data_IF_143321097127
#
_entry.id   IF_143321097127
#
_cell.length_a   1.000
_cell.length_b   1.000
_cell.length_c   1.000
_cell.angle_alpha   90.00
_cell.angle_beta   90.00
_cell.angle_gamma   90.00
#
_symmetry.space_group_name_H-M   'P 1'
#
loop_
_entity.id
_entity.type
_entity.pdbx_description
1 polymer ?
#
# COMPACT_ATOMS: atom_id res chain seq x y z
N UNK A 1 -6.00 -16.88 -28.20
CA UNK A 1 -6.90 -15.68 -27.89
C UNK A 1 -6.70 -15.53 -26.55
N UNK A 2 -5.57 -13.87 -26.31
CA UNK A 2 -5.80 -13.55 -24.65
C UNK A 2 -7.65 -13.20 -24.41
N UNK A 3 -8.13 -14.71 -23.60
CA UNK A 3 -9.06 -14.36 -23.02
C UNK A 3 -8.96 -12.57 -21.84
N UNK A 4 -9.87 -11.56 -22.91
CA UNK A 4 -9.77 -10.22 -21.81
C UNK A 4 -10.66 -10.73 -20.32
N UNK A 5 -9.57 -10.94 -19.13
CA UNK A 5 -10.28 -11.42 -18.14
C UNK A 5 -11.56 -10.35 -17.85
N UNK A 6 -12.40 -10.55 -17.34
CA UNK A 6 -13.73 -10.11 -16.26
C UNK A 6 -13.56 -9.27 -15.50
N UNK A 7 -13.48 -7.70 -15.32
CA UNK A 7 -13.16 -7.15 -14.01
C UNK A 7 -13.33 -7.56 -12.85
N UNK A 8 -12.66 -7.78 -12.20
CA UNK A 8 -12.64 -8.09 -10.79
C UNK A 8 -13.86 -7.30 -10.37
N UNK A 9 -14.59 -8.02 -9.91
CA UNK A 9 -15.88 -7.62 -8.83
C UNK A 9 -15.88 -8.00 -7.68
N UNK A 10 -15.79 -6.85 -6.84
CA UNK A 10 -15.85 -7.79 -5.02
C UNK A 10 -17.05 -8.17 -4.76
N UNK A 11 -17.64 -9.48 -4.24
CA UNK A 11 -18.96 -10.01 -4.14
C UNK A 11 -20.10 -8.88 -3.14
N UNK A 12 -19.75 -8.47 -2.68
CA UNK A 12 -20.38 -7.61 -1.75
C UNK A 12 -20.18 -5.81 -2.42
N UNK A 13 -21.26 -5.54 -2.87
CA UNK A 13 -21.57 -4.36 -3.80
C UNK A 13 -22.09 -3.15 -2.56
N UNK A 14 -22.62 -3.07 -1.58
CA UNK A 14 -22.89 -1.66 -0.79
C UNK A 14 -22.04 -2.34 0.69
N UNK A 15 -21.01 -1.72 0.88
CA UNK A 15 -20.33 -1.96 2.30
C UNK A 15 -21.41 -1.01 3.32
N UNK A 16 -21.83 -1.77 4.79
CA UNK A 16 -22.37 -1.03 5.37
C UNK A 16 -22.02 0.34 5.63
N UNK A 17 -20.66 0.07 6.08
CA UNK A 17 -20.18 1.63 6.07
C UNK A 17 -19.16 1.98 6.03
N UNK A 18 -19.65 3.21 5.60
CA UNK A 18 -18.21 4.15 4.68
C UNK A 18 -17.71 5.34 5.39
N UNK A 19 -16.51 5.94 4.69
CA UNK A 19 -15.53 6.99 5.63
C UNK A 19 -16.11 8.12 4.75
N UNK A 20 -15.99 9.56 5.08
CA UNK A 20 -15.78 10.51 4.39
C UNK A 20 -15.01 11.15 5.47
N UNK A 21 -13.71 12.23 4.94
CA UNK A 21 -12.83 12.54 5.65
C UNK A 21 -12.32 11.37 6.77
N UNK A 22 -12.75 12.20 8.09
CA UNK A 22 -12.49 11.34 9.07
C UNK A 22 -13.29 10.64 9.98
N UNK A 23 -14.23 10.66 9.34
CA UNK A 23 -15.50 10.23 10.29
C UNK A 23 -16.81 9.01 9.04
N UNK A 24 -16.89 8.04 10.35
CA UNK A 24 -17.12 6.99 9.74
C UNK A 24 -18.76 6.89 9.97
N UNK A 25 -19.58 6.58 8.68
CA UNK A 25 -21.52 6.60 8.89
C UNK A 25 -21.48 5.08 8.44
N UNK A 26 -22.63 4.70 9.03
CA UNK A 26 -23.81 3.75 8.59
C UNK A 26 -24.29 3.82 7.72
N UNK A 27 -24.29 3.07 6.88
CA UNK A 27 -24.94 2.99 5.27
C UNK A 27 -26.56 2.51 5.79
N UNK A 28 -27.73 3.02 6.25
CA UNK A 28 -28.63 2.57 6.39
C UNK A 28 -29.21 2.17 5.68
N UNK A 29 -29.27 2.89 4.09
CA UNK A 29 -29.76 1.99 3.18
C UNK A 29 -29.46 0.70 2.59
N UNK A 30 -27.99 0.80 2.72
CA UNK A 30 -27.70 -0.89 2.29
C UNK A 30 -27.38 -1.59 3.40
N UNK A 31 -27.85 -1.18 4.95
CA UNK A 31 -28.43 -2.03 5.70
C UNK A 31 -29.76 -2.77 5.83
N UNK A 32 -30.32 -1.65 5.33
CA UNK A 32 -32.24 -2.06 4.84
C UNK A 32 -32.23 -2.82 4.13
N UNK A 33 -31.32 -3.10 2.94
CA UNK A 33 -31.41 -3.94 1.85
C UNK A 33 -30.57 -5.30 2.20
N UNK A 34 -29.69 -5.48 3.44
CA UNK A 34 -29.09 -6.46 3.65
C UNK A 34 -29.78 -7.36 4.30
N UNK A 35 -29.39 -8.43 4.57
CA UNK A 35 -29.98 -9.67 5.64
C UNK A 35 -29.96 -8.97 6.81
N UNK A 36 -29.19 -7.82 7.52
CA UNK A 36 -29.15 -7.66 8.69
C UNK A 36 -30.28 -6.68 8.65
N UNK A 37 -31.38 -6.39 8.18
CA UNK A 37 -32.42 -5.33 7.98
C UNK A 37 -33.04 -5.65 9.58
N UNK A 38 -33.67 -4.57 10.36
CA UNK A 38 -34.10 -4.72 11.15
C UNK A 38 -33.06 -5.45 12.56
N UNK A 39 -32.38 -6.08 12.57
CA UNK A 39 -31.40 -6.71 13.02
C UNK A 39 -29.87 -5.75 13.82
N UNK A 40 -29.36 -5.07 13.01
CA UNK A 40 -28.37 -3.81 13.48
C UNK A 40 -28.72 -2.67 13.95
N UNK A 41 -28.56 -2.34 14.82
CA UNK A 41 -28.87 -1.36 16.22
C UNK A 41 -27.50 -0.12 16.02
N UNK A 42 -26.53 -1.00 16.41
CA UNK A 42 -25.49 0.34 16.98
C UNK A 42 -24.24 -0.32 16.36
N UNK A 43 -23.35 0.60 16.36
CA UNK A 43 -21.78 -0.16 16.25
C UNK A 43 -20.80 0.33 17.05
N UNK A 44 -19.57 -0.31 17.42
CA UNK A 44 -18.14 0.23 18.60
C UNK A 44 -17.52 0.31 17.17
N UNK A 45 -16.39 0.99 17.25
CA UNK A 45 -14.87 0.90 16.99
C UNK A 45 -13.90 0.63 18.10
N UNK A 46 -13.01 -0.12 17.81
CA UNK A 46 -11.43 -0.26 18.11
C UNK A 46 -10.43 -0.07 17.91
N UNK A 47 -9.00 0.76 18.54
CA UNK A 47 -8.08 1.13 17.71
C UNK A 47 -7.18 0.26 17.18
N UNK A 48 -6.00 -0.28 16.45
CA UNK A 48 -5.39 -1.15 15.88
C UNK A 48 -4.28 -0.41 15.91
N UNK A 49 -3.88 -0.99 17.20
CA UNK A 49 -2.37 0.25 17.92
C UNK A 49 -0.87 -0.75 17.45
N UNK A 50 -0.24 -0.19 17.15
CA UNK A 50 1.21 -0.70 17.13
C UNK A 50 2.21 0.54 17.90
N UNK A 51 3.33 0.48 19.04
CA UNK A 51 3.56 1.37 19.46
C UNK A 51 4.73 1.38 18.07
N UNK A 52 5.21 2.69 17.98
CA UNK A 52 6.30 3.38 16.96
C UNK A 52 7.84 3.20 17.71
N UNK A 53 7.98 3.28 18.96
CA UNK A 53 9.35 3.63 19.66
C UNK A 53 9.82 1.94 20.35
N UNK A 54 9.16 1.15 20.35
CA UNK A 54 9.50 0.04 21.45
C UNK A 54 9.06 -1.43 19.70
N UNK A 55 10.35 -2.24 20.61
CA UNK A 55 10.77 -3.39 19.50
C UNK A 55 9.81 -4.37 19.98
N UNK A 56 8.90 -4.74 18.78
CA UNK A 56 8.18 -6.24 18.67
C UNK A 56 8.05 -6.53 17.97
N UNK A 57 7.35 -8.04 17.30
CA UNK A 57 7.67 -8.46 16.38
C UNK A 57 6.85 -8.02 15.24
N UNK A 58 7.72 -8.15 13.94
CA UNK A 58 6.84 -7.37 12.88
C UNK A 58 5.74 -7.60 12.84
N UNK A 59 4.84 -8.62 12.99
CA UNK A 59 3.17 -8.79 13.14
C UNK A 59 2.21 -8.33 14.11
N UNK A 60 3.32 -7.16 14.84
CA UNK A 60 2.49 -7.38 16.50
C UNK A 60 1.60 -5.81 16.11
N UNK A 61 0.24 -6.36 16.85
CA UNK A 61 -0.82 -5.30 17.05
C UNK A 61 -1.71 -5.60 18.38
N UNK A 62 -2.44 -4.37 18.82
CA UNK A 62 -3.92 -4.52 19.99
C UNK A 62 -4.73 -3.95 19.25
N UNK A 63 -5.81 -4.76 19.42
CA UNK A 63 -6.84 -4.09 19.34
C UNK A 63 -6.94 -3.15 20.98
N UNK A 64 -7.03 -1.61 21.09
CA UNK A 64 -7.03 -0.98 22.26
C UNK A 64 -8.76 -0.01 22.08
N UNK A 65 -8.89 0.84 23.11
CA UNK A 65 -9.87 1.62 23.55
C UNK A 65 -11.02 1.46 22.69
N UNK A 66 -12.30 0.70 22.71
CA UNK A 66 -13.56 0.24 22.52
C UNK A 66 -14.34 1.73 22.62
N UNK A 67 -14.66 2.29 21.65
CA UNK A 67 -15.40 3.43 21.60
C UNK A 67 -17.08 3.25 22.28
N UNK A 68 -17.29 4.40 22.78
CA UNK A 68 -18.83 4.26 22.94
C UNK A 68 -19.38 3.46 21.59
N UNK A 69 -21.09 3.41 21.77
CA UNK A 69 -22.00 2.92 20.85
C UNK A 69 -22.56 4.39 19.83
N UNK A 70 -22.57 4.18 18.68
CA UNK A 70 -22.84 4.77 17.88
C UNK A 70 -23.94 4.48 16.60
N UNK A 71 -24.67 4.84 16.34
CA UNK A 71 -25.88 4.78 15.61
C UNK A 71 -25.99 5.55 13.87
N UNK A 72 -24.85 6.39 14.15
CA UNK A 72 -25.40 6.72 12.66
C UNK A 72 -23.97 6.97 11.99
N UNK A 73 -23.37 8.04 12.72
CA UNK A 73 -21.76 8.32 12.75
C UNK A 73 -20.90 8.09 13.98
N UNK A 74 -18.99 8.65 13.31
CA UNK A 74 -18.24 8.42 14.69
C UNK A 74 -17.26 9.12 14.00
N UNK A 75 -16.68 10.52 14.59
CA UNK A 75 -15.15 10.61 14.22
C UNK A 75 -14.11 10.07 14.41
N UNK A 76 -13.15 9.97 13.87
CA UNK A 76 -11.65 9.34 14.15
C UNK A 76 -10.52 9.97 14.38
N UNK A 77 -10.07 9.40 15.43
CA UNK A 77 -9.40 10.61 15.77
C UNK A 77 -7.56 9.57 15.41
N UNK A 78 -7.82 8.52 15.39
CA UNK A 78 -6.48 7.16 15.28
C UNK A 78 -6.66 7.02 13.40
N UNK A 79 -5.21 6.37 13.35
CA UNK A 79 -5.10 6.14 12.22
C UNK A 79 -5.61 4.56 11.41
N UNK A 80 -5.89 3.84 12.17
CA UNK A 80 -6.30 2.80 12.16
C UNK A 80 -7.81 2.00 13.22
N UNK A 81 -8.51 2.01 12.42
CA UNK A 81 -9.76 1.10 13.36
C UNK A 81 -10.55 -0.12 12.68
N UNK A 82 -10.68 -0.98 13.65
CA UNK A 82 -12.01 -2.15 13.88
C UNK A 82 -12.94 -1.55 13.68
N UNK A 83 -14.36 -1.53 12.83
CA UNK A 83 -15.28 -1.50 13.29
C UNK A 83 -16.43 -2.46 13.53
N UNK A 84 -17.19 -2.57 14.60
CA UNK A 84 -18.53 -4.08 14.68
C UNK A 84 -19.53 -3.32 14.85
N UNK A 85 -20.26 -4.17 14.37
CA UNK A 85 -21.43 -3.60 14.70
C UNK A 85 -22.67 -4.96 15.11
N UNK A 86 -23.60 -4.53 16.02
CA UNK A 86 -24.35 -5.12 16.76
C UNK A 86 -25.73 -5.00 16.92
N UNK A 87 -26.41 -6.34 16.80
CA UNK A 87 -27.29 -6.74 17.17
C UNK A 87 -28.20 -6.26 18.41
N UNK A 88 -29.44 -5.57 19.04
CA UNK A 88 -29.84 -4.46 20.48
C UNK A 88 -29.33 -5.68 21.22
N UNK A 89 -28.87 -7.24 21.13
CA UNK A 89 -28.97 -8.16 22.36
C UNK A 89 -26.91 -7.90 22.05
N UNK A 90 -26.39 -6.96 21.64
CA UNK A 90 -25.35 -7.10 21.66
C UNK A 90 -24.19 -8.34 20.85
N UNK A 91 -25.33 -9.13 20.15
CA UNK A 91 -24.37 -9.78 19.36
C UNK A 91 -23.69 -9.45 17.98
N UNK A 92 -22.76 -9.55 17.74
CA UNK A 92 -21.65 -9.21 16.42
C UNK A 92 -22.05 -9.70 15.08
N UNK A 93 -22.55 -8.80 14.42
CA UNK A 93 -23.26 -9.53 12.67
C UNK A 93 -22.27 -8.55 11.85
N UNK A 94 -21.24 -7.37 12.30
CA UNK A 94 -20.16 -6.77 11.15
C UNK A 94 -19.08 -6.31 11.34
N UNK A 95 -18.48 -6.70 10.76
CA UNK A 95 -16.65 -6.11 11.29
C UNK A 95 -16.18 -5.60 9.83
N UNK A 96 -15.61 -4.28 9.50
CA UNK A 96 -15.55 -4.03 8.77
C UNK A 96 -13.69 -3.10 8.76
N UNK A 97 -13.23 -2.61 8.20
CA UNK A 97 -11.37 -2.22 8.88
C UNK A 97 -11.12 -1.02 7.85
N UNK A 98 -11.05 0.45 8.96
CA UNK A 98 -10.03 1.75 7.75
C UNK A 98 -9.48 1.91 8.48
N UNK A 99 -8.63 3.08 7.40
CA UNK A 99 -7.33 3.37 7.98
C UNK A 99 -7.56 4.77 7.05
N UNK A 100 -7.29 5.86 8.31
CA UNK A 100 -6.82 7.40 8.15
C UNK A 100 -5.70 8.04 8.34
N UNK A 101 -5.05 9.32 7.94
CA UNK A 101 -3.95 9.85 7.87
C UNK A 101 -4.28 10.94 9.10
N UNK A 102 -3.41 11.07 10.21
CA UNK A 102 -3.69 12.13 10.62
C UNK A 102 -2.22 12.83 11.34
N UNK A 103 -1.50 13.89 11.51
CA UNK A 103 -0.48 14.53 11.72
C UNK A 103 -0.42 14.01 13.15
N UNK A 104 1.11 13.64 12.89
CA UNK A 104 1.77 13.06 14.22
C UNK A 104 2.54 14.29 15.22
N UNK A 105 2.12 14.80 16.07
CA UNK A 105 2.91 15.61 16.88
C UNK A 105 4.26 15.89 16.32
N UNK A 106 5.20 14.46 16.79
CA UNK A 106 6.72 14.12 17.02
C UNK A 106 7.06 14.09 15.51
N UNK A 107 6.14 13.54 14.33
CA UNK A 107 6.87 13.86 13.26
C UNK A 107 6.77 14.80 12.46
N UNK A 108 5.54 15.87 13.02
CA UNK A 108 5.83 17.30 12.34
C UNK A 108 7.30 18.17 13.01
N UNK A 109 7.33 17.59 14.53
CA UNK A 109 8.30 18.54 15.40
C UNK A 109 9.85 18.39 14.88
N UNK A 110 9.81 16.88 14.51
CA UNK A 110 11.09 16.52 13.44
C UNK A 110 11.59 16.83 12.15
N UNK A 111 10.30 17.29 11.42
CA UNK A 111 10.40 17.43 10.47
C UNK A 111 10.84 19.09 9.92
N UNK A 112 9.75 19.85 11.20
CA UNK A 112 10.44 21.40 11.51
C UNK A 112 11.31 21.74 11.64
N UNK A 113 12.24 20.97 12.55
CA UNK A 113 13.39 20.97 12.87
C UNK A 113 14.51 20.61 12.00
N UNK A 114 14.40 20.24 11.22
CA UNK A 114 15.42 19.83 9.85
C UNK A 114 14.75 20.84 8.97
N UNK A 115 13.91 21.41 8.29
CA UNK A 115 13.54 22.73 7.84
C UNK A 115 14.48 23.63 8.16
N UNK A 116 14.69 23.76 9.56
CA UNK A 116 14.78 24.94 10.00
C UNK A 116 16.93 24.42 9.91
N UNK A 117 17.01 23.33 10.00
CA UNK A 117 18.50 23.21 9.76
C UNK A 117 19.06 23.23 8.41
N UNK A 118 18.49 23.07 7.41
CA UNK A 118 18.95 23.11 5.71
C UNK A 118 18.25 23.51 5.10
N UNK A 119 17.78 25.22 5.82
CA UNK A 119 16.99 26.23 5.69
C UNK A 119 17.96 27.25 4.53
N UNK A 120 19.12 26.96 4.44
CA UNK A 120 20.10 27.77 4.24
C UNK A 120 20.58 26.93 2.45
N UNK A 121 20.62 25.85 2.85
CA UNK A 121 21.27 25.01 1.70
C UNK A 121 20.08 24.30 0.81
N UNK A 122 18.74 24.46 0.91
CA UNK A 122 17.13 24.29 -0.07
C UNK A 122 17.20 24.44 -1.15
N UNK A 123 17.92 23.63 -1.32
CA UNK A 123 17.67 23.81 -3.54
C UNK A 123 15.85 23.11 -3.04
N UNK A 124 15.21 23.75 -4.23
CA UNK A 124 13.59 23.14 -4.66
C UNK A 124 13.66 21.32 -3.97
N UNK A 125 12.74 20.65 -3.38
CA UNK A 125 12.88 19.83 -2.62
C UNK A 125 11.24 19.05 -3.53
N UNK A 126 11.51 18.19 -4.46
CA UNK A 126 10.38 17.22 -4.70
C UNK A 126 10.39 16.42 -4.17
N UNK A 127 9.06 16.00 -4.00
CA UNK A 127 8.27 15.28 -3.37
C UNK A 127 8.62 13.36 -3.99
N UNK A 128 8.72 12.59 -3.47
CA UNK A 128 8.73 11.01 -3.68
C UNK A 128 7.34 9.92 -3.80
N UNK A 129 6.81 9.76 -4.89
CA UNK A 129 6.50 8.47 -4.40
C UNK A 129 6.48 7.07 -5.52
N UNK A 130 7.09 6.11 -4.89
CA UNK A 130 7.52 4.74 -5.55
C UNK A 130 6.50 3.94 -5.01
N UNK A 131 5.88 3.51 -6.19
CA UNK A 131 4.70 2.45 -6.12
C UNK A 131 5.27 1.44 -7.01
N UNK A 132 5.71 0.12 -6.26
CA UNK A 132 5.60 -1.07 -6.76
C UNK A 132 5.11 -2.37 -7.52
N UNK A 133 4.47 -3.13 -7.98
CA UNK A 133 4.47 -4.24 -8.50
C UNK A 133 4.89 -5.90 -8.39
N UNK A 134 4.29 -6.67 -7.64
CA UNK A 134 5.23 -8.02 -8.10
C UNK A 134 5.03 -8.60 -9.20
N UNK A 135 5.80 -9.25 -9.78
CA UNK A 135 5.79 -10.27 -10.60
C UNK A 135 5.13 -9.72 -12.31
N UNK A 136 5.86 -8.39 -12.38
CA UNK A 136 5.02 -8.12 -13.70
C UNK A 136 6.47 -7.36 -14.56
N UNK A 137 6.42 -8.18 -15.77
CA UNK A 137 6.94 -7.98 -16.72
C UNK A 137 6.69 -6.93 -17.88
N UNK A 138 7.85 -6.01 -18.33
CA UNK A 138 7.26 -5.14 -18.90
C UNK A 138 6.22 -5.05 -20.45
N UNK A 139 6.25 -6.77 -20.95
CA UNK A 139 5.06 -6.84 -21.96
C UNK A 139 4.52 -7.37 -21.58
N UNK A 140 4.06 -7.70 -20.14
CA UNK A 140 3.10 -8.30 -19.20
C UNK A 140 2.55 -6.80 -18.93
N UNK A 141 3.00 -5.86 -18.55
CA UNK A 141 2.28 -4.58 -18.33
C UNK A 141 1.11 -4.05 -20.11
N UNK A 142 1.75 -3.74 -21.33
CA UNK A 142 1.45 -3.65 -22.02
C UNK A 142 0.33 -4.67 -22.38
N UNK A 143 0.29 -5.92 -22.37
CA UNK A 143 -0.76 -6.67 -22.32
C UNK A 143 -1.76 -6.58 -21.67
N UNK A 144 -1.70 -6.61 -20.37
CA UNK A 144 -3.07 -6.56 -19.50
C UNK A 144 -3.43 -5.46 -18.80
N UNK A 145 -2.12 -4.03 -18.17
CA UNK A 145 -2.70 -3.14 -17.96
C UNK A 145 -1.88 -1.91 -18.66
N UNK A 146 -2.85 -2.41 -19.64
CA UNK A 146 -2.62 -1.08 -20.95
C UNK A 146 -3.37 0.18 -20.77
N UNK A 147 -4.05 0.07 -20.26
CA UNK A 147 -5.00 1.93 -20.18
C UNK A 147 -4.34 2.70 -18.76
N UNK A 148 -3.37 1.56 -18.13
CA UNK A 148 -2.36 2.61 -16.57
C UNK A 148 -1.20 2.95 -17.70
N UNK A 149 -1.12 2.39 -18.49
CA UNK A 149 0.10 2.68 -19.23
C UNK A 149 0.24 3.89 -20.09
N UNK A 150 -0.90 3.45 -20.70
CA UNK A 150 -1.38 4.65 -21.80
C UNK A 150 -1.68 5.76 -21.02
N UNK A 151 -1.95 5.96 -20.01
CA UNK A 151 -2.11 7.03 -19.45
C UNK A 151 -1.14 7.91 -18.56
N UNK A 152 -0.15 6.87 -18.52
CA UNK A 152 1.50 7.37 -17.36
C UNK A 152 1.82 7.64 -18.72
N UNK A 153 2.24 7.16 -19.99
CA UNK A 153 2.86 7.58 -20.85
C UNK A 153 2.40 8.43 -21.65
N UNK A 154 1.47 8.58 -22.20
CA UNK A 154 0.53 9.45 -23.35
C UNK A 154 0.12 10.53 -22.72
N UNK A 155 -0.52 10.32 -21.88
CA UNK A 155 -0.77 11.69 -21.06
C UNK A 155 0.49 12.33 -19.97
N UNK A 156 1.02 11.58 -19.76
CA UNK A 156 1.66 12.57 -18.63
C UNK A 156 3.19 12.66 -18.85
N UNK A 157 3.43 11.84 -20.53
CA UNK A 157 5.08 11.86 -20.73
C UNK A 157 5.95 10.87 -19.78
N UNK A 158 5.63 9.44 -18.92
CA UNK A 158 6.36 8.91 -18.73
C UNK A 158 7.28 8.47 -19.23
N UNK A 159 8.27 8.26 -18.38
CA UNK A 159 9.99 7.67 -19.29
C UNK A 159 9.55 5.91 -19.22
N UNK A 160 9.76 5.78 -20.03
CA UNK A 160 9.73 4.01 -19.90
C UNK A 160 10.95 3.27 -20.08
N UNK A 161 11.58 2.92 -18.75
CA UNK A 161 13.17 2.63 -19.24
C UNK A 161 13.16 0.58 -19.67
N UNK A 162 13.26 0.98 -20.93
CA UNK A 162 13.10 0.01 -21.46
C UNK A 162 14.01 -1.07 -21.74
N UNK A 163 15.52 -0.93 -20.99
CA UNK A 163 16.35 -1.80 -20.59
C UNK A 163 16.37 -2.10 -19.26
N UNK A 164 15.48 -1.75 -18.55
CA UNK A 164 15.28 -2.12 -16.77
C UNK A 164 15.06 -3.11 -16.58
N UNK A 165 16.26 -3.94 -15.58
CA UNK A 165 16.87 -5.55 -15.19
C UNK A 165 16.39 -5.73 -14.10
N UNK A 166 15.73 -6.76 -13.95
CA UNK A 166 16.32 -7.79 -12.24
C UNK A 166 17.40 -7.92 -12.10
N UNK A 167 18.05 -7.59 -10.80
CA UNK A 167 19.41 -7.89 -10.17
C UNK A 167 18.91 -9.69 -10.10
N UNK A 168 18.28 -10.47 -9.39
CA UNK A 168 17.91 -11.68 -8.84
C UNK A 168 16.60 -12.33 -9.08
N UNK A 169 16.63 -13.24 -8.79
CA UNK A 169 15.31 -14.24 -8.97
C UNK A 169 14.19 -13.84 -8.28
N UNK A 170 14.14 -13.47 -7.29
CA UNK A 170 13.25 -13.08 -6.24
C UNK A 170 12.83 -11.39 -6.00
N UNK A 171 11.55 -11.34 -5.11
CA UNK A 171 11.53 -9.79 -4.87
C UNK A 171 12.87 -9.04 -3.82
N UNK A 172 12.92 -9.88 -2.61
CA UNK A 172 13.09 -9.57 -1.52
C UNK A 172 15.11 -8.90 -2.23
N UNK A 173 15.76 -10.06 -3.17
CA UNK A 173 17.29 -9.32 -3.92
C UNK A 173 16.79 -8.09 -4.88
N UNK A 174 15.40 -7.93 -5.69
CA UNK A 174 15.37 -6.62 -6.28
C UNK A 174 15.28 -5.86 -5.37
N UNK A 175 14.97 -5.63 -4.19
CA UNK A 175 14.01 -4.50 -3.48
C UNK A 175 15.35 -3.99 -2.91
N UNK A 176 16.57 -5.04 -2.20
CA UNK A 176 17.28 -4.27 -1.49
C UNK A 176 18.24 -3.10 -1.91
N UNK A 177 18.83 -3.81 -3.12
CA UNK A 177 19.52 -3.05 -3.79
C UNK A 177 18.70 -1.53 -4.33
N UNK A 178 17.64 -1.47 -4.98
CA UNK A 178 16.62 -0.50 -5.03
C UNK A 178 16.70 0.63 -3.86
N UNK A 179 16.50 -0.04 -2.26
CA UNK A 179 16.21 0.69 -1.47
C UNK A 179 17.01 0.89 -0.82
N UNK A 180 18.37 0.27 -0.37
CA UNK A 180 19.64 -0.10 -0.05
C UNK A 180 20.73 0.70 -0.20
N UNK A 181 20.92 0.21 -2.00
CA UNK A 181 22.06 1.06 -2.47
C UNK A 181 22.94 0.01 -2.57
N UNK A 182 22.56 -1.45 -2.28
CA UNK A 182 23.52 -2.99 -1.70
C UNK A 182 22.80 -4.11 -2.14
N UNK A 183 23.59 -5.15 -2.60
CA UNK A 183 23.08 -6.41 -3.11
C UNK A 183 22.81 -6.63 -1.64
N UNK A 184 21.52 -8.00 -1.62
CA UNK A 184 21.20 -8.96 -0.53
C UNK A 184 21.98 -9.85 -0.09
N UNK A 185 23.23 -9.79 -0.68
CA UNK A 185 24.45 -10.87 0.19
C UNK A 185 25.27 -9.49 0.74
N UNK A 186 25.16 -8.47 0.70
CA UNK A 186 26.31 -7.13 1.04
C UNK A 186 25.59 -7.08 2.80
N UNK A 187 24.53 -6.99 2.63
CA UNK A 187 23.52 -6.74 4.28
C UNK A 187 24.37 -8.18 5.40
N UNK A 188 24.72 -7.36 6.06
CA UNK A 188 25.48 -7.78 7.76
C UNK A 188 24.36 -8.69 8.06
N UNK A 189 24.47 -10.39 8.13
CA UNK A 189 24.09 -11.22 8.23
C UNK A 189 24.78 -11.68 9.86
N UNK A 190 23.18 -11.52 10.72
CA UNK A 190 24.12 -12.55 11.84
C UNK A 190 24.23 -14.17 11.69
N UNK A 191 25.10 -14.92 12.35
CA UNK A 191 25.22 -16.36 11.71
C UNK A 191 23.67 -16.90 12.66
N UNK A 192 23.33 -16.53 13.81
CA UNK A 192 22.29 -17.15 14.34
C UNK A 192 21.04 -16.47 13.59
N UNK A 193 20.87 -15.76 13.28
CA UNK A 193 19.82 -15.61 12.97
C UNK A 193 19.40 -15.31 11.04
N UNK A 194 19.63 -16.67 9.76
CA UNK A 194 19.24 -16.32 8.61
C UNK A 194 19.01 -14.88 7.98
N UNK A 195 18.11 -13.93 8.61
CA UNK A 195 18.00 -12.51 8.61
C UNK A 195 17.94 -11.60 9.82
N UNK A 196 18.45 -11.19 10.37
CA UNK A 196 18.13 -10.14 11.89
C UNK A 196 16.92 -9.13 10.96
N UNK A 197 16.29 -8.74 11.86
CA UNK A 197 15.30 -7.58 12.00
C UNK A 197 16.18 -6.41 10.77
N UNK A 198 15.27 -5.93 10.25
CA UNK A 198 15.59 -5.47 9.20
C UNK A 198 15.69 -3.80 9.41
N UNK A 199 15.22 -3.44 10.61
CA UNK A 199 15.59 -2.44 11.21
C UNK A 199 16.86 -2.26 11.35
N UNK A 200 18.29 -2.94 11.05
CA UNK A 200 19.72 -2.73 11.44
C UNK A 200 20.11 -2.34 10.04
N UNK A 201 19.61 -1.70 8.88
CA UNK A 201 19.09 -1.83 7.66
C UNK A 201 19.10 -0.07 7.37
N UNK A 202 20.52 0.29 6.31
CA UNK A 202 19.54 1.95 6.11
C UNK A 202 18.90 2.39 4.87
N UNK A 203 17.71 2.11 5.09
CA UNK A 203 17.01 1.82 3.40
C UNK A 203 16.94 3.54 3.34
N UNK A 204 16.12 3.89 2.02
CA UNK A 204 16.07 4.88 1.57
C UNK A 204 15.11 5.95 2.26
N UNK A 205 14.04 5.29 2.75
CA UNK A 205 13.04 5.81 3.37
C UNK A 205 13.78 6.55 4.79
N UNK A 206 14.56 5.76 5.60
CA UNK A 206 15.69 6.45 6.45
C UNK A 206 16.25 7.61 5.86
N UNK A 207 16.98 7.74 4.92
CA UNK A 207 17.74 9.03 4.25
C UNK A 207 16.37 10.18 4.03
N UNK A 208 15.49 9.43 3.65
CA UNK A 208 13.98 10.77 3.55
C UNK A 208 14.13 11.52 5.09
N UNK A 209 13.53 10.54 5.73
CA UNK A 209 12.95 11.14 7.30
C UNK A 209 14.37 11.62 7.90
N UNK A 210 15.36 11.53 7.71
CA UNK A 210 16.78 11.81 8.12
C UNK A 210 16.92 13.40 7.70
N UNK A 211 16.64 13.90 6.53
CA UNK A 211 16.68 15.38 5.66
C UNK A 211 15.41 15.96 5.93
N UNK A 212 14.08 15.58 6.77
CA UNK A 212 12.86 16.11 7.30
C UNK A 212 12.19 15.98 6.43
N UNK A 213 11.61 14.72 5.75
CA UNK A 213 10.59 14.44 4.82
C UNK A 213 9.86 13.06 5.93
N UNK A 214 7.76 13.61 5.72
CA UNK A 214 7.61 12.29 6.01
C UNK A 214 7.30 11.54 5.65
N UNK A 215 7.71 10.45 5.82
CA UNK A 215 7.98 8.82 5.46
C UNK A 215 6.38 8.07 5.49
N UNK A 216 6.31 6.79 4.67
CA UNK A 216 5.40 6.32 4.32
C UNK A 216 5.88 4.97 3.55
N UNK A 217 5.45 4.20 4.40
CA UNK A 217 5.70 2.68 3.88
C UNK A 217 4.51 1.54 4.08
N UNK A 218 4.11 1.36 2.89
CA UNK A 218 2.73 0.47 2.71
C UNK A 218 2.87 -1.18 1.91
N UNK A 219 2.42 -2.02 2.49
CA UNK A 219 2.14 -3.23 1.24
C UNK A 219 1.09 -3.93 1.52
N UNK A 220 0.08 -4.55 0.52
CA UNK A 220 -0.99 -5.42 0.32
C UNK A 220 -0.25 -6.76 0.85
N UNK A 221 -1.10 -7.78 1.11
CA UNK A 221 -0.37 -9.40 1.26
C UNK A 221 -0.10 -9.46 2.16
N UNK A 222 0.17 -9.12 3.48
CA UNK A 222 1.32 -9.28 4.25
C UNK A 222 1.99 -10.45 4.92
N UNK A 223 1.44 -11.43 4.20
CA UNK A 223 1.56 -12.98 4.40
C UNK A 223 2.88 -13.09 3.89
N UNK A 224 3.18 -12.82 2.56
CA UNK A 224 3.99 -12.96 1.33
C UNK A 224 5.36 -11.13 1.77
N UNK A 225 5.36 -10.30 2.36
CA UNK A 225 5.46 -9.06 2.53
C UNK A 225 7.35 -9.26 2.02
N UNK A 226 7.50 -7.83 1.03
CA UNK A 226 9.19 -8.05 0.86
C UNK A 226 9.91 -8.33 2.13
N UNK A 227 9.67 -8.30 2.58
CA UNK A 227 10.78 -7.74 4.25
C UNK A 227 10.45 -9.32 5.29
N UNK A 228 9.41 -9.62 5.31
CA UNK A 228 8.88 -10.60 6.13
C UNK A 228 8.50 -11.87 6.43
N UNK A 229 8.40 -12.30 4.41
CA UNK A 229 8.05 -13.54 4.21
C UNK A 229 9.36 -14.01 4.03
N UNK A 230 9.51 -14.97 5.27
CA UNK A 230 10.44 -16.01 5.96
C UNK A 230 11.96 -15.10 6.63
N UNK A 231 11.79 -13.98 7.09
CA UNK A 231 12.30 -13.12 7.73
C UNK A 231 11.80 -12.78 8.52
N UNK A 232 12.46 -11.84 9.39
CA UNK A 232 12.27 -11.02 10.83
C UNK A 232 11.58 -10.09 10.92
N UNK A 233 11.40 -9.48 9.37
CA UNK A 233 10.57 -8.11 9.05
C UNK A 233 11.30 -7.05 10.19
N UNK A 234 10.62 -5.54 9.64
CA UNK A 234 10.39 -4.36 10.51
C UNK A 234 9.99 -4.84 12.14
N UNK A 235 10.84 -4.31 12.76
CA UNK A 235 10.57 -4.74 14.62
C UNK A 235 9.93 -3.08 15.22
N UNK A 236 10.93 -1.99 14.23
CA UNK A 236 10.12 -0.81 14.37
C UNK A 236 9.66 0.03 13.26
N UNK A 237 8.43 0.48 13.26
CA UNK A 237 7.54 1.01 11.77
C UNK A 237 8.78 1.81 11.04
N UNK A 238 9.16 1.18 9.45
CA UNK A 238 10.31 1.44 9.00
C UNK A 238 10.17 2.88 8.30
N UNK A 239 8.31 3.29 8.52
CA UNK A 239 8.26 5.04 8.42
C UNK A 239 6.87 5.36 9.26
N UNK A 240 6.46 6.66 9.17
CA UNK A 240 5.80 7.36 9.73
C UNK A 240 4.55 6.85 9.81
N UNK A 241 4.69 6.48 8.41
CA UNK A 241 3.24 5.83 8.14
C UNK A 241 3.41 4.85 7.63
N UNK A 242 2.33 3.44 8.55
CA UNK A 242 3.08 2.07 8.25
C UNK A 242 1.82 1.66 8.53
N UNK A 243 1.33 0.92 6.94
CA UNK A 243 0.39 -0.10 6.96
C UNK A 243 -0.12 -1.16 7.69
N UNK A 244 0.86 -2.22 8.14
CA UNK A 244 1.44 -3.38 8.56
C UNK A 244 -0.04 -3.81 9.54
N UNK A 245 0.21 -3.12 10.99
CA UNK A 245 -0.86 -3.83 11.74
C UNK A 245 -2.26 -3.29 11.31
N UNK A 246 -2.75 -2.53 10.45
CA UNK A 246 -4.13 -2.83 9.64
C UNK A 246 -4.38 -4.15 8.64
N UNK A 247 -3.19 -4.47 8.06
CA UNK A 247 -2.98 -5.49 6.49
C UNK A 247 -3.06 -7.10 7.22
N UNK A 248 -2.26 -7.14 8.92
CA UNK A 248 -2.16 -7.83 9.03
C UNK A 248 -3.60 -8.55 10.08
N UNK A 249 -4.18 -7.51 10.61
CA UNK A 249 -5.23 -7.55 11.60
C UNK A 249 -6.78 -7.37 10.63
N UNK A 250 -6.95 -7.36 9.16
CA UNK A 250 -7.30 -7.91 8.46
C UNK A 250 -7.33 -8.95 7.81
N UNK A 251 -5.84 -10.18 7.72
CA UNK A 251 -6.17 -10.62 7.52
C UNK A 251 -6.21 -11.83 8.72
N UNK A 252 -6.07 -11.69 9.41
CA UNK A 252 -6.49 -12.28 10.66
C UNK A 252 -8.38 -12.29 10.26
N UNK A 253 -9.03 -11.94 10.00
CA UNK A 253 -10.68 -11.90 10.02
C UNK A 253 -10.89 -12.43 9.08
N UNK A 254 -10.89 -13.52 9.22
CA UNK A 254 -11.47 -14.51 7.86
C UNK A 254 -12.67 -13.99 7.20
N UNK A 255 -13.97 -13.35 7.83
CA UNK A 255 -15.33 -12.93 7.48
C UNK A 255 -15.47 -11.81 6.74
N UNK A 256 -14.25 -11.28 6.25
CA UNK A 256 -14.07 -10.05 5.65
C UNK A 256 -13.49 -10.32 4.65
N UNK A 257 -12.87 -11.14 4.35
CA UNK A 257 -12.32 -11.63 2.72
C UNK A 257 -13.27 -12.57 1.84
N UNK A 258 -13.23 -12.06 0.86
CA UNK A 258 -14.37 -12.74 -0.35
C UNK A 258 -12.96 -12.80 -1.47
N UNK A 259 -14.39 -13.23 -2.77
CA UNK A 259 -13.36 -13.14 -4.25
C UNK A 259 -12.05 -14.02 -3.97
N UNK A 260 -11.75 -14.98 -4.03
CA UNK A 260 -10.67 -15.84 -3.55
C UNK A 260 -9.14 -14.49 -2.58
N UNK A 261 -9.64 -14.08 -1.49
CA UNK A 261 -9.17 -13.43 -0.93
C UNK A 261 -8.02 -12.31 -1.56
N UNK A 262 -9.10 -11.53 -2.39
CA UNK A 262 -8.55 -10.63 -3.18
C UNK A 262 -9.06 -9.26 -2.61
N UNK A 263 -10.40 -9.38 -2.02
CA UNK A 263 -11.63 -8.79 -1.50
C UNK A 263 -11.73 -8.60 -0.18
N UNK A 264 -11.54 -7.08 0.81
CA UNK A 264 -12.42 -7.07 1.82
C UNK A 264 -13.13 -6.43 1.99
N UNK A 265 -14.70 -7.07 2.10
CA UNK A 265 -16.06 -6.92 1.64
C UNK A 265 -15.61 -5.86 0.35
N UNK A 266 -16.35 -4.61 -0.33
CA UNK A 266 -16.56 -4.00 -1.28
C UNK A 266 -15.41 -3.89 -2.36
N UNK A 267 -14.45 -3.94 -1.55
CA UNK A 267 -13.30 -3.22 -1.83
C UNK A 267 -11.70 -4.35 -1.97
N UNK A 268 -11.09 -4.13 -2.70
CA UNK A 268 -9.91 -4.63 -3.17
C UNK A 268 -9.19 -4.42 -1.96
N UNK A 269 -8.12 -5.63 -1.38
CA UNK A 269 -6.63 -5.02 -0.63
C UNK A 269 -6.31 -4.16 -0.81
N UNK A 270 -6.01 -3.95 -2.31
CA UNK A 270 -5.09 -3.16 -2.99
C UNK A 270 -5.81 -1.87 -3.11
N UNK A 271 -7.26 -1.50 -3.35
CA UNK A 271 -7.84 -0.39 -3.37
C UNK A 271 -7.68 0.10 -1.56
N UNK A 272 -7.47 -0.82 -1.13
CA UNK A 272 -7.79 -0.26 0.66
C UNK A 272 -6.41 0.57 1.18
N UNK A 273 -5.37 -0.25 0.58
CA UNK A 273 -3.59 0.60 0.42
C UNK A 273 -3.57 1.53 -0.27
N UNK A 274 -4.24 1.49 -1.44
CA UNK A 274 -3.83 2.78 -2.24
C UNK A 274 -4.60 4.01 -1.78
N UNK A 275 -5.81 4.07 -1.35
CA UNK A 275 -6.46 4.63 -0.75
C UNK A 275 -5.83 5.53 0.71
N UNK A 276 -5.38 4.37 1.29
CA UNK A 276 -4.27 5.06 2.09
C UNK A 276 -2.97 6.09 1.88
N UNK A 277 -2.18 5.54 0.75
CA UNK A 277 -1.13 6.33 0.21
C UNK A 277 -1.98 7.69 -0.25
N UNK A 278 -3.05 7.65 -1.41
CA UNK A 278 -3.90 8.71 -1.45
C UNK A 278 -4.35 10.49 -0.35
N UNK A 279 -5.05 9.75 0.40
CA UNK A 279 -4.63 10.31 2.06
C UNK A 279 -3.95 10.62 2.16
N UNK A 280 -2.68 9.93 2.23
CA UNK A 280 -0.95 10.34 3.19
C UNK A 280 -0.73 11.84 1.86
N UNK A 281 -0.75 11.15 0.47
CA UNK A 281 0.27 12.46 -0.24
C UNK A 281 -1.14 13.56 -0.26
N UNK A 282 -2.64 13.56 -0.39
CA UNK A 282 -2.63 14.77 -0.71
C UNK A 282 -2.93 15.34 0.95
N UNK A 283 -2.86 14.86 1.88
CA UNK A 283 -2.53 15.43 3.23
C UNK A 283 -1.28 16.26 3.33
N UNK A 284 0.26 15.71 2.55
CA UNK A 284 1.67 16.12 2.83
C UNK A 284 1.33 16.99 1.28
N UNK A 285 0.67 17.32 0.50
CA UNK A 285 0.99 17.71 -1.10
C UNK A 285 1.96 19.30 -0.82
N UNK A 286 1.67 19.49 0.27
CA UNK A 286 2.57 20.96 0.00
C UNK A 286 3.66 20.91 1.16
N UNK A 287 4.07 19.40 1.72
CA UNK A 287 5.32 19.38 2.51
C UNK A 287 5.52 18.08 2.19
N UNK A 288 7.34 17.95 2.32
CA UNK A 288 8.38 17.20 1.90
C UNK A 288 7.91 15.89 2.37
N UNK A 289 7.23 15.01 1.48
CA UNK A 289 7.23 13.92 1.53
C UNK A 289 7.50 12.77 0.37
N UNK A 290 8.00 11.66 1.36
CA UNK A 290 8.74 10.32 0.01
C UNK A 290 7.68 9.13 0.69
N UNK A 291 7.07 8.62 -0.29
CA UNK A 291 6.19 6.95 -0.28
C UNK A 291 6.87 6.03 -0.62
N UNK A 292 6.56 4.99 -0.51
CA UNK A 292 7.28 3.27 -0.61
C UNK A 292 6.37 2.31 -0.54
N UNK A 293 5.25 1.80 -1.70
CA UNK A 293 4.50 1.22 -1.94
C UNK A 293 4.86 -0.05 -2.63
N UNK A 294 4.15 -0.98 -2.06
CA UNK A 294 4.82 -2.43 -2.81
C UNK A 294 3.07 -3.50 -2.48
N UNK A 295 3.04 -3.76 -3.33
CA UNK A 295 1.63 -4.90 -4.07
C UNK A 295 1.75 -6.00 -4.94
N UNK A 296 1.26 -6.84 -3.73
CA UNK A 296 1.53 -8.29 -4.57
C UNK A 296 0.70 -9.29 -4.47
N UNK A 297 -1.02 -8.71 -3.83
CA UNK A 297 -2.08 -9.61 -3.60
C UNK A 297 -2.81 -10.02 -5.07
N UNK A 298 -2.65 -8.93 -6.03
CA UNK A 298 -3.58 -9.20 -7.54
C UNK A 298 -2.69 -10.11 -8.22
N UNK A 299 -1.27 -9.60 -8.44
CA UNK A 299 -0.26 -10.06 -9.37
C UNK A 299 0.65 -11.17 -9.43
N UNK A 300 1.21 -11.20 -8.11
CA UNK A 300 2.33 -12.49 -7.75
C UNK A 300 1.74 -13.84 -8.28
N UNK A 301 0.68 -14.39 -8.51
CA UNK A 301 0.00 -15.99 -8.50
C UNK A 301 0.41 -16.38 -9.54
N UNK A 302 -0.15 -15.53 -10.75
CA UNK A 302 -0.81 -15.78 -12.06
C UNK A 302 -0.66 -14.68 -12.84
N UNK A 303 0.21 -14.77 -14.24
CA UNK A 303 0.44 -13.69 -15.09
C UNK A 303 -0.72 -13.11 -15.82
N UNK A 304 -2.09 -13.98 -15.62
CA UNK A 304 -3.13 -13.49 -16.82
C UNK A 304 -4.06 -12.72 -15.78
N UNK A 305 -3.98 -12.60 -14.34
CA UNK A 305 -4.38 -11.77 -13.14
C UNK A 305 -4.27 -10.49 -13.33
N UNK A 306 -3.06 -10.26 -13.93
CA UNK A 306 -2.49 -8.70 -14.13
C UNK A 306 -4.03 -8.02 -14.68
N UNK A 307 -4.95 -8.08 -15.69
CA UNK A 307 -5.95 -7.26 -15.86
C UNK A 307 -6.90 -7.15 -14.86
N UNK A 308 -6.72 -7.45 -13.97
CA UNK A 308 -7.63 -7.22 -12.36
C UNK A 308 -7.05 -5.39 -12.20
N UNK A 309 -5.54 -5.41 -11.93
CA UNK A 309 -5.05 -4.42 -11.62
C UNK A 309 -5.39 -3.30 -12.40
N UNK A 310 -5.37 -3.36 -13.75
CA UNK A 310 -5.39 -2.17 -14.67
C UNK A 310 -6.11 -1.19 -14.17
N UNK A 311 -7.77 -1.21 -13.96
CA UNK A 311 -8.66 -0.19 -13.56
C UNK A 311 -8.75 0.49 -12.25
N UNK A 312 -7.49 -0.24 -11.29
CA UNK A 312 -7.36 -0.02 -9.80
C UNK A 312 -6.15 0.95 -9.75
N UNK A 313 -5.52 0.62 -10.37
CA UNK A 313 -3.78 1.97 -10.80
C UNK A 313 -4.50 2.65 -11.63
N UNK A 314 -5.34 3.00 -12.88
CA UNK A 314 -5.82 3.77 -13.55
C UNK A 314 -6.72 4.68 -12.96
N UNK A 315 -7.22 4.23 -11.96
CA UNK A 315 -8.36 4.89 -11.04
C UNK A 315 -7.58 5.91 -10.03
N UNK A 316 -6.62 4.93 -9.27
CA UNK A 316 -5.75 6.03 -8.16
C UNK A 316 -5.17 7.10 -9.05
N UNK A 317 -4.00 6.57 -10.37
CA UNK A 317 -3.43 7.84 -11.21
C UNK A 317 -3.88 8.94 -11.61
N UNK A 318 -5.26 8.73 -11.76
CA UNK A 318 -6.16 9.99 -12.37
C UNK A 318 -6.60 10.65 -11.14
N UNK A 319 -7.31 10.02 -10.27
CA UNK A 319 -7.53 10.76 -9.24
C UNK A 319 -6.26 11.62 -8.48
N UNK A 320 -5.02 11.42 -8.23
CA UNK A 320 -4.28 11.74 -8.23
C UNK A 320 -3.41 12.94 -9.07
N UNK A 321 -3.00 12.68 -10.46
CA UNK A 321 -2.49 13.78 -11.20
C UNK A 321 -4.30 15.09 -11.28
N UNK A 322 -5.13 14.35 -11.45
CA UNK A 322 -6.51 15.24 -11.65
C UNK A 322 -6.67 16.56 -10.43
N UNK A 323 -5.95 15.89 -9.42
CA UNK A 323 -6.11 16.95 -7.91
C UNK A 323 -5.12 17.33 -7.54
N UNK A 324 -4.02 17.58 -8.71
CA UNK A 324 -2.82 18.11 -8.33
C UNK A 324 -1.58 17.85 -7.44
N UNK A 325 -2.47 16.40 -6.99
CA UNK A 325 -1.85 15.86 -5.80
C UNK A 325 -0.03 15.31 -6.08
N UNK A 326 -0.13 15.41 -7.48
CA UNK A 326 1.67 14.84 -7.58
C UNK A 326 2.28 15.74 -8.21
N UNK A 327 1.48 17.35 -8.70
CA UNK A 327 2.22 18.05 -9.02
C UNK A 327 3.66 18.35 -8.84
N UNK A 328 4.34 18.16 -7.44
CA UNK A 328 5.54 18.24 -7.08
C UNK A 328 5.94 17.04 -6.61
N UNK A 329 5.95 15.82 -7.49
CA UNK A 329 6.00 14.65 -7.01
C UNK A 329 6.99 14.21 -8.49
N UNK A 330 8.26 13.30 -8.21
CA UNK A 330 8.45 11.93 -8.73
C UNK A 330 8.20 10.98 -8.85
N UNK A 331 7.26 10.40 -9.54
CA UNK A 331 6.70 9.13 -9.19
C UNK A 331 7.23 8.24 -10.29
N UNK A 332 7.72 6.82 -9.58
CA UNK A 332 7.97 5.70 -9.74
C UNK A 332 6.86 4.64 -10.23
N UNK A 333 6.91 4.22 -10.92
CA UNK A 333 5.62 3.01 -10.88
C UNK A 333 6.84 1.72 -11.60
N UNK A 334 6.89 0.62 -10.49
CA UNK A 334 7.39 -0.21 -11.34
C UNK A 334 7.16 -1.35 -10.73
N UNK A 335 8.20 -2.49 -11.08
CA UNK A 335 8.15 -4.24 -10.64
C UNK A 335 9.60 -4.58 -10.49
N UNK A 336 9.73 -5.63 -9.73
CA UNK A 336 10.77 -6.10 -9.25
C UNK A 336 11.08 -7.34 -10.25
N UNK A 337 10.38 -7.72 -10.52
CA UNK A 337 11.04 -8.87 -11.53
C UNK A 337 9.57 -9.58 -11.97
N UNK A 338 9.72 -10.55 -13.60
CA UNK A 338 8.45 -10.61 -13.90
C UNK A 338 7.82 -12.13 -13.56
N UNK A 339 7.01 -12.95 -14.28
CA UNK A 339 6.36 -13.93 -13.72
C UNK A 339 7.56 -15.01 -13.22
N UNK A 340 7.09 -15.62 -12.22
CA UNK A 340 8.47 -16.69 -11.93
C UNK A 340 8.20 -17.93 -11.92
N UNK A 341 6.81 -17.96 -11.68
CA UNK A 341 5.98 -19.52 -12.03
C UNK A 341 5.35 -19.75 -13.18
N UNK A 342 5.24 -20.96 -13.21
CA UNK A 342 3.95 -21.45 -14.34
C UNK A 342 4.83 -21.55 -15.80
N UNK A 343 3.32 -22.28 -16.64
CA UNK A 343 4.03 -22.80 -18.28
C UNK A 343 4.80 -21.87 -18.69
N UNK A 344 4.32 -20.33 -18.87
CA UNK A 344 5.43 -19.57 -19.26
C UNK A 344 6.89 -19.78 -18.81
N UNK A 345 7.04 -19.79 -18.29
CA UNK A 345 8.59 -19.87 -17.47
C UNK A 345 9.45 -21.12 -18.70
N UNK A 346 8.31 -22.05 -18.88
CA UNK A 346 8.85 -23.43 -19.93
C UNK A 346 9.45 -22.84 -21.44
N UNK A 347 8.60 -21.43 -21.53
CA UNK A 347 9.26 -20.91 -23.13
C UNK A 347 10.26 -20.11 -22.90
N UNK A 348 10.90 -19.75 -24.29
CA UNK A 348 12.20 -18.72 -24.09
C UNK A 348 11.55 -17.33 -23.89
N UNK A 349 10.76 -17.05 -24.35
CA UNK A 349 10.06 -15.34 -24.37
C UNK A 349 9.67 -15.66 -22.83
N UNK A 350 8.74 -16.49 -22.13
CA UNK A 350 9.00 -16.22 -20.56
C UNK A 350 10.25 -16.39 -19.71
N UNK A 351 11.12 -16.78 -20.14
CA UNK A 351 12.91 -16.62 -19.58
C UNK A 351 13.00 -14.78 -19.35
N UNK A 352 12.82 -14.47 -21.04
CA UNK A 352 13.21 -13.09 -21.08
C UNK A 352 12.83 -12.21 -20.71
N UNK A 353 11.08 -12.21 -20.63
CA UNK A 353 9.75 -11.34 -19.71
C UNK A 353 10.29 -11.37 -18.15
N UNK A 354 10.83 -12.52 -17.69
CA UNK A 354 10.85 -12.39 -16.57
C UNK A 354 12.05 -11.52 -16.05
N UNK A 355 12.92 -11.48 -16.35
CA UNK A 355 14.36 -10.53 -16.71
C UNK A 355 13.76 -8.88 -17.06
N UNK A 356 12.86 -8.72 -17.40
CA UNK A 356 12.42 -7.22 -17.90
C UNK A 356 11.10 -6.81 -17.16
N UNK A 357 11.39 -7.06 -16.05
CA UNK A 357 10.25 -6.16 -15.37
C UNK A 357 10.22 -4.46 -15.75
N UNK A 358 8.82 -4.25 -15.59
CA UNK A 358 8.79 -2.60 -15.80
C UNK A 358 9.53 -1.63 -14.84
N UNK A 359 9.71 -0.34 -15.51
CA UNK A 359 9.91 0.68 -14.96
C UNK A 359 9.45 2.39 -15.29
N UNK A 360 8.58 2.94 -15.11
CA UNK A 360 8.01 4.27 -15.85
C UNK A 360 8.15 4.91 -14.80
N UNK A 361 8.77 6.29 -15.09
CA UNK A 361 9.46 7.71 -14.24
C UNK A 361 8.52 8.85 -14.63
N UNK A 362 7.33 9.33 -13.66
CA UNK A 362 7.18 10.52 -14.15
C UNK A 362 7.37 11.81 -13.45
N UNK A 363 8.51 13.04 -13.79
CA UNK A 363 8.76 13.68 -13.52
C UNK A 363 7.85 14.77 -13.34
N UNK A 364 7.60 15.85 -12.37
CA UNK A 364 6.60 16.73 -12.23
C UNK A 364 7.27 17.74 -13.25
N UNK A 365 6.42 19.04 -13.95
CA UNK A 365 6.38 19.95 -15.08
C UNK A 365 7.83 20.73 -14.75
N UNK A 366 7.87 20.97 -13.42
CA UNK A 366 9.43 22.16 -12.83
C UNK A 366 9.93 21.39 -12.95
N UNK A 367 10.60 20.29 -13.29
CA UNK A 367 11.84 19.23 -13.68
C UNK A 367 12.26 19.64 -14.85
N UNK A 368 13.56 20.63 -15.25
CA UNK A 368 14.32 21.19 -16.14
C UNK A 368 15.16 19.94 -17.41
#
# INVERSE_FOLDING_TARGET
MLKHGTVLKCAIKDDLLYSIGNTIFINWKAVNNSRFKNEMKYCKYEVIWRPYNEIHHHNYFKFINISNEFVDHVDISNEFVRVKCYTGAGLDLYTNFFSFVHLKKDVEDRCEQNAFKFANTRKEQLNILMLGVDSIARNNMLRYMKETWKYLVNTHNAIDLLGYNKVADNTFPNIVPMTAGKLANELPRNKSLRWPPMDNYNFIWNNYSAKGYRTFYAEDHPNIGMFDFWKSGFNIPPGDYFNRPLSVAMEKNKNVWNSNHYCVHGRTETDIVLDYLKKYATMFQSKQHFSFTFFSRLTHDYLHETYKADKIYLKFFKDMFESDTLKNTVVFFFSDHGMRFGKVRETFVGKLEERLPFMLIVFPPMVP
#
